data_IF_226951369756
#
_entry.id   IF_226951369756
#
_cell.length_a   1.000
_cell.length_b   1.000
_cell.length_c   1.000
_cell.angle_alpha   90.00
_cell.angle_beta   90.00
_cell.angle_gamma   90.00
#
_symmetry.space_group_name_H-M   'P 1'
#
loop_
_entity.id
_entity.type
_entity.pdbx_description
1 polymer ?
#
# COMPACT_ATOMS: atom_id res chain seq x y z
N UNK A 1 -17.78 6.74 5.22
CA UNK A 1 -17.74 5.38 5.64
C UNK A 1 -16.00 5.69 4.40
N UNK A 2 -15.97 6.42 3.28
CA UNK A 2 -14.75 6.56 2.57
C UNK A 2 -13.32 6.55 3.35
N UNK A 3 -13.37 7.58 4.46
CA UNK A 3 -11.87 8.18 4.99
C UNK A 3 -11.18 6.98 5.76
N UNK A 4 -12.57 5.93 6.41
CA UNK A 4 -11.53 4.82 7.01
C UNK A 4 -10.80 3.93 6.04
N UNK A 5 -11.43 3.30 5.10
CA UNK A 5 -10.50 2.23 3.72
C UNK A 5 -9.35 3.09 3.56
N UNK A 6 -9.68 4.25 2.83
CA UNK A 6 -7.97 4.69 2.60
C UNK A 6 -6.82 5.19 3.36
N UNK A 7 -6.97 4.90 4.53
CA UNK A 7 -6.36 4.85 6.05
C UNK A 7 -5.93 3.26 6.11
N UNK A 8 -6.79 2.62 5.77
CA UNK A 8 -6.15 0.99 5.98
C UNK A 8 -5.45 0.54 4.30
N UNK A 9 -5.86 0.98 3.40
CA UNK A 9 -5.01 0.92 2.31
C UNK A 9 -3.99 1.23 2.16
N UNK A 10 -3.70 2.69 3.15
CA UNK A 10 -2.49 3.12 3.38
C UNK A 10 -1.72 2.22 3.92
N UNK A 11 -1.78 2.24 4.97
CA UNK A 11 -1.21 1.32 5.97
C UNK A 11 -0.88 -0.21 5.85
N UNK A 12 -1.78 -0.64 5.08
CA UNK A 12 -1.13 -1.81 4.60
C UNK A 12 -0.33 -2.11 3.18
N UNK A 13 -0.06 -0.60 3.01
CA UNK A 13 1.00 -0.36 1.53
C UNK A 13 2.27 -0.03 1.83
N UNK A 14 2.29 0.37 3.62
CA UNK A 14 3.38 0.64 4.06
C UNK A 14 4.04 -0.74 4.92
N UNK A 15 2.84 -1.63 5.68
CA UNK A 15 3.10 -2.85 5.78
C UNK A 15 3.88 -3.91 5.08
N UNK A 16 3.42 -3.67 3.57
CA UNK A 16 4.07 -4.42 2.55
C UNK A 16 5.46 -4.12 2.40
N UNK A 17 5.57 -2.86 2.00
CA UNK A 17 7.08 -2.33 2.13
C UNK A 17 7.88 -2.70 3.00
N UNK A 18 7.14 -2.70 4.29
CA UNK A 18 8.14 -3.27 4.92
C UNK A 18 8.70 -4.67 5.43
N UNK A 19 7.94 -5.45 5.11
CA UNK A 19 7.97 -6.81 4.61
C UNK A 19 8.68 -7.40 3.41
N UNK A 20 8.52 -6.43 2.56
CA UNK A 20 9.27 -6.86 1.32
C UNK A 20 11.12 -6.13 1.36
N UNK A 21 11.16 -5.60 2.74
CA UNK A 21 12.56 -5.33 2.90
C UNK A 21 13.13 -4.69 1.86
N UNK A 22 13.09 -4.04 0.90
CA UNK A 22 13.36 -3.55 -0.78
C UNK A 22 14.58 -2.24 0.24
N UNK A 23 15.16 -1.62 -0.46
CA UNK A 23 16.41 -0.62 -0.36
C UNK A 23 15.35 0.56 -0.73
N UNK A 24 15.34 1.62 0.05
CA UNK A 24 14.90 3.13 -0.94
C UNK A 24 14.87 3.72 -2.33
N UNK A 25 16.28 2.98 -2.51
CA UNK A 25 16.94 3.17 -3.92
C UNK A 25 15.72 2.26 -4.95
N UNK A 26 15.66 0.92 -4.68
CA UNK A 26 14.85 0.24 -5.55
C UNK A 26 13.41 0.41 -5.51
N UNK A 27 12.83 1.72 -4.61
CA UNK A 27 11.17 2.24 -4.58
C UNK A 27 11.21 2.35 -5.73
N UNK A 28 10.95 2.36 -7.07
CA UNK A 28 10.30 2.76 -8.34
C UNK A 28 8.93 3.16 -7.57
N UNK A 29 8.36 4.49 -8.26
CA UNK A 29 6.99 4.75 -8.52
C UNK A 29 5.91 3.18 -8.50
N UNK A 30 6.48 2.17 -9.76
CA UNK A 30 5.98 1.41 -9.77
C UNK A 30 5.24 -0.24 -8.60
N UNK A 31 6.26 0.11 -7.44
CA UNK A 31 6.17 -0.72 -6.54
C UNK A 31 4.83 -0.06 -5.64
N UNK A 32 4.63 0.94 -5.48
CA UNK A 32 3.37 2.00 -4.94
C UNK A 32 1.76 1.56 -5.91
N UNK A 33 2.07 1.70 -6.69
CA UNK A 33 0.99 0.71 -7.28
C UNK A 33 0.68 -0.81 -7.06
N UNK A 34 1.75 -1.37 -6.97
CA UNK A 34 1.81 -2.90 -7.06
C UNK A 34 1.19 -2.82 -5.83
N UNK A 35 1.65 -2.27 -4.84
CA UNK A 35 1.24 -2.42 -2.98
C UNK A 35 -0.46 -1.84 -2.78
N UNK A 36 -0.46 -1.10 -4.06
CA UNK A 36 -1.96 -0.48 -3.80
C UNK A 36 -2.60 -1.67 -4.51
N UNK A 37 -2.46 -2.07 -5.51
CA UNK A 37 -3.49 -3.01 -6.10
C UNK A 37 -3.64 -4.19 -5.04
N UNK A 38 -2.37 -4.73 -4.30
CA UNK A 38 -2.10 -6.13 -3.69
C UNK A 38 -3.20 -5.91 -2.33
N UNK A 39 -3.13 -4.65 -1.49
CA UNK A 39 -4.26 -4.08 -0.78
C UNK A 39 -5.60 -3.99 -1.29
N UNK A 40 -5.86 -3.71 -2.87
CA UNK A 40 -7.38 -3.44 -2.86
C UNK A 40 -7.92 -5.04 -3.26
N UNK A 41 -6.82 -6.25 -3.49
CA UNK A 41 -7.13 -7.51 -3.62
C UNK A 41 -7.35 -7.98 -2.14
N UNK A 42 -7.10 -7.75 -1.00
CA UNK A 42 -7.54 -8.08 0.20
C UNK A 42 -9.18 -7.32 0.71
N UNK A 43 -9.22 -6.08 0.62
CA UNK A 43 -10.65 -5.44 0.41
C UNK A 43 -11.32 -5.66 -0.35
N UNK A 44 -12.29 -7.37 0.01
CA UNK A 44 -12.89 -7.63 -0.99
C UNK A 44 -14.23 -6.61 -1.60
N UNK A 45 -14.59 -6.77 -2.77
CA UNK A 45 -15.62 -5.91 -3.42
C UNK A 45 -15.57 -4.81 -4.39
N UNK A 46 -14.24 -4.78 -4.09
CA UNK A 46 -14.11 -3.05 -5.48
C UNK A 46 -13.39 -3.24 -6.46
N UNK A 47 -13.23 -3.58 -7.44
CA UNK A 47 -13.03 -3.30 -8.59
C UNK A 47 -12.54 -2.40 -9.51
N UNK A 48 -13.17 -1.20 -9.26
CA UNK A 48 -12.94 -0.07 -9.46
C UNK A 48 -11.79 0.81 -9.71
N UNK A 49 -10.97 0.81 -8.15
CA UNK A 49 -10.01 1.55 -7.94
C UNK A 49 -8.72 0.11 -8.89
N UNK A 50 -9.26 -0.87 -8.62
CA UNK A 50 -8.15 -1.53 -9.77
C UNK A 50 -8.01 -1.53 -10.93
N UNK A 51 -9.25 -0.94 -11.92
CA UNK A 51 -9.22 -0.08 -13.18
C UNK A 51 -8.67 1.23 -13.23
N UNK A 52 -8.66 2.09 -12.12
CA UNK A 52 -8.10 3.15 -12.22
C UNK A 52 -6.69 3.02 -11.99
N UNK A 53 -5.75 1.63 -11.10
CA UNK A 53 -4.84 1.75 -11.42
C UNK A 53 -4.30 1.90 -12.37
N UNK A 54 -4.77 0.60 -13.17
CA UNK A 54 -4.18 0.39 -14.65
C UNK A 54 -4.34 1.07 -16.02
N UNK A 55 -5.46 2.46 -15.43
CA UNK A 55 -5.34 3.27 -16.18
C UNK A 55 -4.28 4.55 -15.98
N UNK A 56 -4.23 4.48 -15.31
CA UNK A 56 -3.28 5.31 -14.62
C UNK A 56 -1.36 4.99 -14.74
N UNK A 57 -1.53 3.99 -14.84
CA UNK A 57 -0.03 3.56 -15.05
C UNK A 57 -0.07 3.45 -16.85
N UNK A 58 -1.17 3.27 -17.57
CA UNK A 58 -0.84 2.93 -18.79
C UNK A 58 -1.88 2.89 -20.02
N UNK A 59 -2.63 3.81 -19.32
CA UNK A 59 -3.46 4.25 -19.92
C UNK A 59 -4.86 3.57 -20.22
N UNK A 60 -5.06 3.74 -21.67
CA UNK A 60 -6.30 2.58 -22.37
C UNK A 60 -5.82 1.39 -22.75
N UNK A 61 -4.40 1.58 -22.41
CA UNK A 61 -3.58 -0.03 -23.11
C UNK A 61 -4.05 -0.81 -22.22
N UNK A 62 -4.03 -2.21 -22.50
CA UNK A 62 -4.47 -3.21 -21.75
C UNK A 62 -3.14 -3.85 -22.19
N UNK A 63 -1.50 -4.11 -22.63
CA UNK A 63 -0.60 -5.04 -23.13
C UNK A 63 -0.08 -5.13 -22.31
N UNK A 64 0.12 -4.11 -21.02
CA UNK A 64 1.09 -4.02 -19.99
C UNK A 64 0.42 -5.06 -18.55
N UNK A 65 -0.68 -5.41 -19.06
CA UNK A 65 -1.35 -6.18 -17.66
C UNK A 65 -0.47 -7.68 -17.52
N UNK A 66 0.03 -8.17 -18.21
CA UNK A 66 0.89 -9.74 -18.19
C UNK A 66 2.06 -9.03 -17.26
N UNK A 67 2.78 -7.82 -17.73
CA UNK A 67 4.38 -7.49 -17.03
C UNK A 67 3.75 -7.24 -15.91
N UNK A 68 2.72 -6.28 -15.65
CA UNK A 68 1.93 -5.92 -14.13
C UNK A 68 1.86 -7.19 -13.52
N UNK A 69 0.92 -7.93 -13.79
CA UNK A 69 0.85 -9.35 -12.70
C UNK A 69 2.38 -10.02 -12.44
N UNK A 70 3.16 -10.18 -13.21
CA UNK A 70 4.70 -10.84 -13.29
C UNK A 70 5.46 -9.52 -11.85
N UNK A 71 5.38 -8.04 -12.19
CA UNK A 71 5.96 -7.84 -11.47
C UNK A 71 5.44 -7.80 -9.78
N UNK A 72 3.86 -7.86 -9.57
CA UNK A 72 3.30 -8.26 -8.68
C UNK A 72 3.51 -9.38 -8.09
N UNK A 73 3.76 -10.22 -8.84
CA UNK A 73 4.18 -11.75 -8.61
C UNK A 73 5.75 -12.09 -7.93
N UNK A 74 6.69 -11.29 -7.95
CA UNK A 74 7.74 -10.60 -8.08
C UNK A 74 7.65 -9.80 -6.39
N UNK A 75 7.07 -9.38 -6.76
CA UNK A 75 6.79 -8.47 -5.43
C UNK A 75 6.11 -9.61 -3.72
N UNK A 76 4.88 -10.00 -4.23
CA UNK A 76 4.70 -10.98 -3.29
C UNK A 76 6.01 -11.81 -2.59
N UNK A 77 6.64 -12.52 -3.38
CA UNK A 77 7.60 -13.41 -3.54
C UNK A 77 8.66 -12.55 -2.58
N UNK A 78 9.23 -11.27 -2.71
CA UNK A 78 9.96 -10.88 -1.66
C UNK A 78 9.48 -10.72 -0.65
N UNK A 79 8.13 -10.47 -0.30
CA UNK A 79 7.78 -10.49 0.87
C UNK A 79 7.52 -11.70 1.77
N UNK A 80 8.17 -13.12 1.07
CA UNK A 80 7.67 -14.31 1.62
C UNK A 80 6.38 -14.57 1.59
N UNK A 81 5.56 -14.28 0.99
CA UNK A 81 4.12 -14.82 0.80
C UNK A 81 3.21 -14.25 1.84
N UNK A 82 3.97 -13.29 2.82
CA UNK A 82 3.13 -12.68 3.66
C UNK A 82 2.39 -11.55 3.50
N UNK A 83 1.39 -12.03 2.70
CA UNK A 83 0.13 -10.82 2.29
C UNK A 83 -0.98 -10.23 2.86
N UNK A 84 -0.94 -10.89 4.08
CA UNK A 84 -1.88 -11.13 4.98
C UNK A 84 -1.77 -9.79 6.08
N UNK A 85 -2.78 -9.21 5.73
CA UNK A 85 -2.50 -8.07 7.41
C UNK A 85 -3.71 -7.98 8.07
N UNK A 86 -3.81 -7.93 9.14
CA UNK A 86 -4.65 -7.99 10.16
C UNK A 86 -4.96 -6.32 10.23
N UNK A 87 -6.38 -6.57 11.03
CA UNK A 87 -7.01 -5.04 11.12
C UNK A 87 -6.18 -4.72 12.62
N UNK A 88 -5.40 -5.45 13.33
CA UNK A 88 -5.11 -5.38 14.65
C UNK A 88 -3.60 -4.72 14.29
N UNK A 89 -2.43 -5.06 13.29
CA UNK A 89 -1.58 -4.95 13.06
C UNK A 89 -0.91 -3.44 12.75
N UNK A 90 -2.34 -2.39 12.21
CA UNK A 90 -1.70 -1.33 11.74
C UNK A 90 -2.51 -0.40 12.69
N UNK A 91 -3.54 -0.66 13.88
CA UNK A 91 -4.32 0.24 15.04
C UNK A 91 -3.17 0.56 15.98
N UNK A 92 -2.01 -0.18 15.84
CA UNK A 92 -0.81 -0.05 17.05
C UNK A 92 0.23 1.22 16.78
N UNK A 93 -0.03 1.64 14.95
CA UNK A 93 0.90 3.01 14.86
C UNK A 93 1.19 3.95 15.86
N UNK A 94 2.03 4.29 16.72
CA UNK A 94 1.80 5.33 17.07
C UNK A 94 1.35 6.52 16.60
N UNK A 95 0.59 7.10 16.65
CA UNK A 95 0.06 8.65 16.00
C UNK A 95 0.90 9.60 16.63
N UNK A 96 2.06 10.46 15.88
CA UNK A 96 2.85 11.64 16.94
C UNK A 96 2.07 12.40 17.37
N UNK A 97 1.79 12.03 18.66
CA UNK A 97 1.12 13.32 19.31
C UNK A 97 2.06 14.53 19.31
N UNK A 98 1.42 15.66 18.35
CA UNK A 98 2.32 17.02 18.73
C UNK A 98 2.23 17.13 19.86
N UNK A 99 3.89 17.01 19.94
CA UNK A 99 4.27 17.82 21.28
C UNK A 99 4.23 19.62 20.92
N UNK A 100 2.76 20.16 21.67
CA UNK A 100 2.28 21.70 21.66
C UNK A 100 3.41 21.96 22.92
N UNK A 101 3.97 22.87 22.56
CA UNK A 101 5.15 24.02 23.46
C UNK A 101 4.32 23.98 24.98
N UNK A 102 5.23 22.89 25.61
CA UNK A 102 4.70 23.91 27.20
C UNK A 102 5.77 25.01 27.44
N UNK A 103 5.40 26.00 27.08
CA UNK A 103 5.81 27.41 27.92
C UNK A 103 4.84 28.08 29.19
N UNK A 104 5.84 28.01 29.86
CA UNK A 104 5.64 29.03 31.14
C UNK A 104 4.54 28.34 32.09
N UNK A 105 4.40 27.48 33.21
CA UNK A 105 4.06 27.45 34.30
C UNK A 105 4.89 29.04 34.81
N UNK A 106 4.69 30.30 35.19
CA UNK A 106 4.99 31.00 36.16
C UNK A 106 3.85 31.78 36.72
#
# INVERSE_FOLDING_TARGET
MLRVSDKYLLSMVIAYFSRAGLFSWQYRPIHFFLALYLANDMEEDNQAPKQDIFYFLYGKSYAQRPMFHKLRFQFIRSMGWRIWVSREEYEEIPVPVPKGDTLCQH
#
